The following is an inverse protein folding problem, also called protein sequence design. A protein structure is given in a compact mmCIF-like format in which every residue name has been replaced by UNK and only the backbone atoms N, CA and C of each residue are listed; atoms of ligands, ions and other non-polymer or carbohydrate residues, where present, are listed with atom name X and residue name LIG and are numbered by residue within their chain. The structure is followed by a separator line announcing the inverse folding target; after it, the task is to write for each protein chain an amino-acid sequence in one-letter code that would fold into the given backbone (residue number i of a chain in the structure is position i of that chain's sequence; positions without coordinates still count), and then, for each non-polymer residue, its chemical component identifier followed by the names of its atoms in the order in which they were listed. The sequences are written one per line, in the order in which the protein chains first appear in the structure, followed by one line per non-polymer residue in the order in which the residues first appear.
data_IF_612476209298
#
_entry.id   IF_612476209298
#
_cell.length_a   1.000
_cell.length_b   1.000
_cell.length_c   1.000
_cell.angle_alpha   90.00
_cell.angle_beta   90.00
_cell.angle_gamma   90.00
#
_symmetry.space_group_name_H-M   'P 1'
#
loop_
_entity.id
_entity.type
_entity.pdbx_description
1 polymer ?
#
# COMPACT_ATOMS: atom_id res chain seq x y z
N UNK A 1 3.13 1.15 22.14
CA UNK A 1 2.11 1.84 22.80
C UNK A 1 2.48 3.16 23.31
N UNK A 2 3.64 3.31 23.81
CA UNK A 2 4.34 4.89 24.75
C UNK A 2 4.77 6.05 23.76
N UNK A 3 5.06 4.96 22.70
CA UNK A 3 6.22 6.07 21.28
C UNK A 3 4.12 6.98 20.83
N UNK A 4 3.04 6.40 20.64
CA UNK A 4 1.94 6.73 20.36
C UNK A 4 1.87 7.59 21.05
N UNK A 5 2.41 8.00 21.83
CA UNK A 5 1.86 9.49 22.95
C UNK A 5 2.66 9.97 22.90
N UNK A 6 4.19 9.97 22.79
CA UNK A 6 5.55 10.68 22.64
C UNK A 6 5.09 11.27 21.57
N UNK A 7 5.02 11.13 20.30
CA UNK A 7 5.14 11.52 19.52
C UNK A 7 4.07 12.61 19.00
N UNK A 8 4.00 13.91 19.15
CA UNK A 8 2.92 14.87 18.74
C UNK A 8 1.89 14.82 17.88
N UNK A 9 2.52 14.39 16.94
CA UNK A 9 1.95 14.16 15.67
C UNK A 9 1.07 12.83 15.21
N UNK A 10 1.61 11.49 16.26
CA UNK A 10 0.97 10.54 16.08
C UNK A 10 0.24 10.63 17.31
N UNK A 11 0.19 11.61 18.38
CA UNK A 11 -0.61 11.13 19.74
C UNK A 11 -1.58 11.85 19.29
N UNK A 12 -1.72 13.13 17.92
CA UNK A 12 -2.83 14.07 18.05
C UNK A 12 -3.44 13.28 16.84
N UNK A 13 -3.17 12.48 15.91
CA UNK A 13 -3.61 11.84 14.83
C UNK A 13 -4.71 10.80 15.89
N UNK A 14 -4.04 9.88 16.46
CA UNK A 14 -4.87 8.35 17.15
C UNK A 14 -5.33 8.90 18.37
N UNK A 15 -5.24 10.02 19.20
CA UNK A 15 -5.82 10.90 20.39
C UNK A 15 -5.79 11.90 20.48
N UNK A 16 -6.71 12.31 19.42
CA UNK A 16 -6.80 13.71 19.48
C UNK A 16 -7.33 14.50 20.98
N UNK A 17 -6.39 15.39 21.44
CA UNK A 17 -6.91 15.96 22.29
C UNK A 17 -8.17 16.61 23.04
N UNK A 18 -8.88 16.73 22.26
CA UNK A 18 -10.32 17.33 22.66
C UNK A 18 -11.54 16.35 22.06
N UNK A 19 -12.75 16.26 22.12
CA UNK A 19 -13.89 16.15 21.83
C UNK A 19 -13.61 16.31 20.57
N UNK A 20 -13.70 15.36 19.07
CA UNK A 20 -13.87 15.85 18.24
C UNK A 20 -14.63 16.81 17.28
N UNK A 21 -14.10 17.65 17.00
CA UNK A 21 -15.31 19.17 16.56
C UNK A 21 -14.58 19.13 15.28
N UNK A 22 -13.94 18.33 14.68
CA UNK A 22 -13.62 17.99 13.12
C UNK A 22 -14.91 17.02 12.46
N UNK A 23 -15.54 17.39 11.74
CA UNK A 23 -16.51 16.41 11.06
C UNK A 23 -16.13 16.40 9.34
N UNK A 24 -16.42 15.62 8.88
CA UNK A 24 -15.88 15.07 7.69
C UNK A 24 -16.66 14.80 6.54
N UNK A 25 -17.24 15.54 5.57
CA UNK A 25 -18.08 15.19 4.82
C UNK A 25 -17.48 14.92 3.32
N UNK A 26 -18.53 13.83 2.32
CA UNK A 26 -18.35 14.81 1.23
C UNK A 26 -19.03 15.88 0.55
N UNK A 27 -17.78 16.69 -0.22
CA UNK A 27 -18.20 18.01 -0.88
C UNK A 27 -18.91 18.13 -1.61
N UNK A 28 -19.77 19.36 -1.51
CA UNK A 28 -20.94 20.12 -2.41
C UNK A 28 -20.47 21.05 -3.49
N UNK A 29 -20.68 20.93 -4.52
CA UNK A 29 -20.75 21.95 -5.80
C UNK A 29 -20.96 23.16 -5.48
N UNK A 30 -21.71 23.22 -4.38
CA UNK A 30 -21.89 24.62 -3.61
C UNK A 30 -20.73 25.58 -2.90
N UNK A 31 -19.82 24.81 -2.55
CA UNK A 31 -18.14 24.98 -1.72
C UNK A 31 -17.41 25.22 -2.91
N UNK A 32 -17.54 25.03 -4.14
CA UNK A 32 -16.41 25.22 -5.34
C UNK A 32 -15.67 26.67 -4.91
N UNK A 33 -16.28 27.79 -4.36
CA UNK A 33 -15.32 28.60 -4.65
C UNK A 33 -14.38 28.59 -3.32
N UNK A 34 -14.59 28.37 -2.18
CA UNK A 34 -13.65 27.92 -1.00
C UNK A 34 -12.90 26.85 -1.44
N UNK A 35 -13.27 25.56 -1.57
CA UNK A 35 -11.97 25.16 -2.10
C UNK A 35 -11.27 25.39 -2.84
N UNK A 36 -12.06 26.35 -4.17
CA UNK A 36 -10.37 26.91 -4.84
C UNK A 36 -9.76 27.84 -4.39
N UNK A 37 -10.18 28.01 -3.03
CA UNK A 37 -9.59 29.55 -2.30
C UNK A 37 -8.57 28.80 -1.56
N UNK A 38 -9.17 27.54 -0.79
CA UNK A 38 -7.73 26.68 -0.22
C UNK A 38 -7.09 26.28 -0.91
N UNK A 39 -7.24 26.19 -1.95
CA UNK A 39 -6.22 25.29 -3.14
C UNK A 39 -5.52 26.37 -3.32
N UNK A 40 -5.98 27.86 -4.12
CA UNK A 40 -4.58 28.80 -4.09
C UNK A 40 -3.65 29.10 -3.59
N UNK A 41 -4.28 29.13 -2.14
CA UNK A 41 -3.24 29.54 -0.83
C UNK A 41 -2.53 28.50 -0.47
N UNK A 42 -2.53 27.38 -1.47
CA UNK A 42 -1.91 26.24 -0.29
C UNK A 42 -0.53 25.57 -1.36
N UNK A 43 -1.47 25.45 -3.45
CA UNK A 43 -0.66 24.87 -4.47
C UNK A 43 -0.23 25.96 -5.67
N UNK A 44 0.54 25.64 -6.07
CA UNK A 44 1.14 26.55 -7.10
C UNK A 44 0.14 26.59 -8.13
N UNK A 45 0.18 27.28 -9.36
CA UNK A 45 -0.88 27.30 -10.80
C UNK A 45 -0.80 25.69 -10.82
N UNK A 46 -0.06 25.15 -11.23
CA UNK A 46 0.06 23.98 -12.09
C UNK A 46 -0.84 22.50 -11.23
N UNK A 47 -0.28 22.87 -9.74
CA UNK A 47 -0.95 21.82 -8.62
C UNK A 47 -2.20 21.99 -8.43
N UNK A 48 -2.82 23.65 -8.42
CA UNK A 48 -3.68 23.76 -8.44
C UNK A 48 -4.82 23.68 -9.73
N UNK A 49 -3.80 23.74 -10.89
CA UNK A 49 -4.98 23.29 -12.32
C UNK A 49 -5.58 22.38 -12.43
N UNK A 50 -4.75 21.34 -11.55
CA UNK A 50 -4.97 19.83 -11.58
C UNK A 50 -6.10 19.32 -10.66
N UNK A 51 -6.07 20.07 -9.79
CA UNK A 51 -6.48 19.82 -8.54
C UNK A 51 -8.30 20.36 -9.32
N UNK A 52 -8.29 21.85 -9.21
CA UNK A 52 -9.48 21.66 -10.06
C UNK A 52 -10.20 20.93 -11.35
N UNK A 53 -9.47 20.35 -12.07
CA UNK A 53 -9.77 19.38 -13.30
C UNK A 53 -10.63 18.49 -12.76
N UNK A 54 -9.41 17.91 -11.40
CA UNK A 54 -10.49 16.95 -10.40
C UNK A 54 -11.12 17.15 -9.63
N UNK A 55 -11.55 18.29 -9.29
CA UNK A 55 -13.14 18.70 -8.73
C UNK A 55 -14.01 18.70 -9.77
N UNK A 56 -13.67 19.49 -11.04
CA UNK A 56 -14.60 19.88 -12.54
C UNK A 56 -15.09 17.98 -12.71
N UNK A 57 -14.26 17.38 -12.77
CA UNK A 57 -14.76 16.26 -13.48
C UNK A 57 -15.35 15.01 -12.36
N UNK A 58 -14.74 15.14 -11.46
CA UNK A 58 -15.47 14.23 -10.42
C UNK A 58 -15.19 14.97 -8.98
N UNK A 59 -16.68 16.22 -8.62
CA UNK A 59 -16.01 16.17 -7.02
C UNK A 59 -16.42 15.41 -6.12
N UNK A 60 -17.08 14.22 -6.30
CA UNK A 60 -17.40 13.37 -5.57
C UNK A 60 -15.95 12.62 -4.43
N UNK A 61 -14.98 12.94 -5.49
CA UNK A 61 -13.90 12.40 -4.75
C UNK A 61 -13.38 13.27 -3.69
N UNK A 62 -14.17 14.24 -3.48
CA UNK A 62 -13.43 15.52 -2.49
C UNK A 62 -14.50 15.54 -1.26
N UNK A 63 -13.84 15.63 0.13
CA UNK A 63 -14.48 15.53 1.18
C UNK A 63 -13.70 16.69 1.79
N UNK A 64 -14.40 17.71 2.59
CA UNK A 64 -14.44 18.56 3.16
C UNK A 64 -14.37 18.48 4.69
N UNK A 65 -13.44 18.98 5.48
CA UNK A 65 -13.04 18.81 6.48
C UNK A 65 -14.00 20.13 7.02
N UNK A 66 -14.71 20.17 8.41
CA UNK A 66 -15.81 21.06 8.91
C UNK A 66 -15.04 21.76 10.35
N UNK A 67 -15.12 22.32 10.72
CA UNK A 67 -14.89 23.29 11.97
C UNK A 67 -16.37 22.90 12.80
N UNK A 68 -16.15 23.34 13.83
CA UNK A 68 -17.92 23.33 14.74
C UNK A 68 -18.56 24.45 14.66
N UNK A 69 -18.29 25.39 13.62
CA UNK A 69 -19.09 26.62 12.81
C UNK A 69 -19.60 26.06 11.79
N UNK A 70 -19.18 25.10 10.93
CA UNK A 70 -19.42 24.70 9.74
C UNK A 70 -18.58 25.10 8.63
N UNK A 71 -17.85 26.03 9.55
CA UNK A 71 -16.50 26.28 8.41
C UNK A 71 -15.39 25.25 7.58
N UNK A 72 -14.77 25.51 6.50
CA UNK A 72 -14.13 24.67 5.70
C UNK A 72 -12.87 25.17 6.32
N UNK A 73 -12.89 24.20 7.18
CA UNK A 73 -11.12 24.28 7.82
C UNK A 73 -9.99 23.62 7.03
N UNK A 74 -10.35 22.48 6.08
CA UNK A 74 -9.79 21.94 4.96
C UNK A 74 -10.00 20.95 3.76
N UNK A 75 -9.56 20.10 2.94
CA UNK A 75 -10.50 18.76 2.20
C UNK A 75 -9.30 18.12 2.11
N UNK A 76 -9.64 16.97 1.46
CA UNK A 76 -8.81 16.11 1.00
C UNK A 76 -9.62 15.35 -0.55
N UNK A 77 -8.56 14.65 -1.18
CA UNK A 77 -9.63 13.86 -2.24
C UNK A 77 -8.84 12.83 -2.85
N UNK A 78 -9.66 11.78 -2.60
CA UNK A 78 -9.46 10.17 -3.20
C UNK A 78 -10.50 9.61 -4.22
N UNK A 79 -9.93 8.91 -4.51
CA UNK A 79 -10.39 8.00 -5.89
C UNK A 79 -10.14 6.12 -5.73
N UNK A 80 -11.02 5.83 -6.17
CA UNK A 80 -10.86 4.12 -6.27
C UNK A 80 -11.16 4.02 -7.81
N UNK A 81 -9.68 3.72 -9.06
CA UNK A 81 -9.66 4.11 -9.98
C UNK A 81 -10.07 2.99 -11.02
N UNK A 82 -10.52 1.66 -10.32
CA UNK A 82 -11.17 0.25 -10.96
C UNK A 82 -12.43 0.64 -11.34
N UNK A 83 -13.14 1.86 -10.62
CA UNK A 83 -14.53 1.95 -10.94
C UNK A 83 -14.50 3.07 -12.45
N UNK A 84 -14.01 2.96 -13.07
CA UNK A 84 -14.17 3.37 -14.42
C UNK A 84 -12.72 3.53 -15.35
N UNK A 85 -13.02 4.18 -16.35
CA UNK A 85 -12.03 4.23 -17.49
C UNK A 85 -11.86 5.53 -17.75
N UNK A 86 -10.25 6.17 -16.85
CA UNK A 86 -10.25 7.53 -17.04
C UNK A 86 -8.40 8.05 -17.36
N UNK A 87 -8.01 7.76 -18.69
CA UNK A 87 -7.05 7.86 -19.80
C UNK A 87 -6.78 9.62 -18.67
N UNK A 88 -7.77 10.60 -18.62
CA UNK A 88 -7.47 11.71 -17.82
C UNK A 88 -6.88 11.56 -16.23
N UNK A 89 -6.79 10.44 -15.74
CA UNK A 89 -6.00 10.62 -14.23
C UNK A 89 -4.60 10.41 -14.57
N UNK A 90 -4.72 10.07 -15.60
CA UNK A 90 -2.80 9.71 -16.19
C UNK A 90 -1.99 11.16 -17.07
N UNK A 91 -3.16 12.43 -17.02
CA UNK A 91 -2.59 13.51 -17.26
C UNK A 91 -2.53 14.62 -16.08
N UNK A 92 -2.59 13.65 -15.07
CA UNK A 92 -1.85 14.25 -13.68
C UNK A 92 -0.95 13.45 -13.66
N UNK A 93 0.43 13.89 -13.65
CA UNK A 93 1.66 13.27 -13.58
C UNK A 93 1.84 12.29 -11.76
N UNK A 94 1.24 12.68 -10.59
CA UNK A 94 1.14 11.95 -9.41
C UNK A 94 0.45 10.70 -10.11
N UNK A 95 -0.49 10.56 -10.05
CA UNK A 95 -1.37 9.72 -10.80
C UNK A 95 -0.60 8.77 -11.68
N UNK A 96 -0.19 9.21 -12.36
CA UNK A 96 0.23 8.51 -14.23
C UNK A 96 1.61 7.57 -13.09
N UNK A 97 2.54 8.32 -12.20
CA UNK A 97 3.78 7.63 -11.36
C UNK A 97 2.88 6.07 -10.87
N UNK A 98 1.76 6.57 -10.33
CA UNK A 98 0.60 5.23 -9.73
C UNK A 98 0.54 4.18 -10.40
N UNK A 99 -0.23 4.45 -11.34
CA UNK A 99 -0.36 3.98 -12.52
C UNK A 99 0.78 2.84 -12.78
N UNK A 100 1.87 3.73 -13.35
CA UNK A 100 3.01 3.00 -13.72
C UNK A 100 3.70 2.09 -12.61
N UNK A 101 3.89 2.45 -11.20
CA UNK A 101 3.66 0.90 -10.01
C UNK A 101 2.70 0.10 -10.46
N UNK A 102 1.92 0.35 -10.68
CA UNK A 102 0.46 -0.76 -10.97
C UNK A 102 0.51 -1.83 -12.00
N UNK A 103 1.44 -0.83 -12.95
CA UNK A 103 1.52 -1.73 -14.44
C UNK A 103 2.75 -2.42 -14.17
N UNK A 104 3.85 -2.09 -13.37
CA UNK A 104 5.13 -2.70 -13.07
C UNK A 104 4.88 -3.76 -11.95
N UNK A 105 3.94 -3.64 -10.77
CA UNK A 105 3.35 -4.89 -9.72
C UNK A 105 1.86 -4.51 -10.21
N UNK A 106 1.14 -5.58 -10.71
CA UNK A 106 0.17 -6.00 -11.12
C UNK A 106 -0.49 -6.26 -9.37
N UNK A 107 -2.26 -6.00 -9.79
CA UNK A 107 -2.64 -6.54 -8.41
C UNK A 107 -3.88 -7.58 -8.89
N UNK A 108 -4.15 -8.60 -8.54
CA UNK A 108 -5.27 -9.80 -8.76
C UNK A 108 -6.48 -8.63 -9.19
N UNK A 109 -6.72 -9.61 -10.10
CA UNK A 109 -8.44 -8.94 -10.24
C UNK A 109 -9.29 -8.51 -9.51
N UNK A 110 -9.75 -9.15 -8.73
CA UNK A 110 -10.66 -9.09 -7.71
C UNK A 110 -9.99 -7.94 -6.83
N UNK A 111 -9.51 -7.17 -6.60
CA UNK A 111 -8.77 -6.41 -6.07
C UNK A 111 -8.69 -5.27 -6.48
N UNK A 112 -8.93 -4.12 -5.32
CA UNK A 112 -8.58 -3.29 -5.93
C UNK A 112 -7.75 -1.87 -5.16
N UNK A 113 -7.54 -0.34 -5.91
CA UNK A 113 -7.07 0.06 -4.71
C UNK A 113 -7.70 1.67 -4.59
N UNK A 114 -6.72 2.34 -3.75
CA UNK A 114 -7.25 3.67 -3.27
C UNK A 114 -6.26 4.75 -3.56
N UNK A 115 -6.18 5.93 -4.40
CA UNK A 115 -5.61 6.85 -4.85
C UNK A 115 -6.44 8.30 -3.47
N UNK A 116 -5.08 8.67 -2.72
CA UNK A 116 -5.68 9.65 -1.77
C UNK A 116 -4.34 10.49 -2.72
N UNK A 117 -5.27 11.42 -4.00
CA UNK A 117 -4.67 12.23 -4.74
C UNK A 117 -3.89 13.38 -3.73
N UNK A 118 -4.63 14.54 -2.77
CA UNK A 118 -3.92 15.51 -2.00
C UNK A 118 -4.75 15.65 -0.34
N UNK A 119 -4.22 16.22 0.33
CA UNK A 119 -4.92 16.78 0.72
C UNK A 119 -4.58 18.09 1.85
N UNK A 120 -5.27 19.27 2.11
CA UNK A 120 -5.21 20.52 2.02
C UNK A 120 -5.73 21.29 3.71
N UNK A 121 -5.15 21.35 5.01
CA UNK A 121 -5.48 22.07 5.78
C UNK A 121 -5.50 23.67 5.04
N UNK A 122 -6.96 24.34 5.55
CA UNK A 122 -6.58 26.02 5.16
C UNK A 122 -5.22 26.79 6.15
N UNK A 123 -5.19 26.42 7.07
CA UNK A 123 -4.34 26.95 8.47
C UNK A 123 -2.94 26.61 8.30
N UNK A 124 -2.74 25.67 7.86
CA UNK A 124 -1.13 24.86 7.29
C UNK A 124 -0.90 23.96 6.14
N UNK A 125 -1.62 24.59 5.37
CA UNK A 125 -1.63 23.12 4.11
C UNK A 125 -1.39 21.44 4.39
N UNK A 126 -0.22 21.31 3.95
CA UNK A 126 0.04 19.85 4.15
C UNK A 126 0.54 19.67 5.42
N UNK A 127 0.67 20.65 6.47
CA UNK A 127 1.53 20.16 7.43
C UNK A 127 0.14 19.97 8.50
N UNK A 128 1.30 18.95 9.92
CA UNK A 128 0.30 18.31 10.51
C UNK A 128 -0.62 19.18 11.27
N UNK A 129 -1.87 18.69 11.28
CA UNK A 129 -3.05 19.52 12.12
C UNK A 129 -4.35 18.54 12.70
N UNK A 130 -5.46 19.71 13.49
CA UNK A 130 -6.18 18.37 13.24
C UNK A 130 -6.99 17.84 12.33
N UNK A 131 -7.24 18.60 11.22
CA UNK A 131 -7.70 18.57 9.47
C UNK A 131 -6.96 17.51 9.48
N UNK A 132 -5.69 17.48 8.99
CA UNK A 132 -4.87 16.33 9.29
C UNK A 132 -5.39 14.86 9.50
N UNK A 133 -5.62 14.99 11.05
CA UNK A 133 -5.98 13.67 11.80
C UNK A 133 -7.48 13.57 11.38
N UNK A 134 -8.44 14.69 11.60
CA UNK A 134 -9.41 14.07 10.67
C UNK A 134 -9.24 13.63 9.30
N UNK A 135 -8.71 13.64 8.15
CA UNK A 135 -8.73 13.50 6.86
C UNK A 135 -7.83 12.10 7.04
N UNK A 136 -6.95 11.72 8.04
CA UNK A 136 -6.50 10.43 8.12
C UNK A 136 -7.37 9.40 8.69
N UNK A 137 -7.96 9.98 9.38
CA UNK A 137 -8.83 8.77 10.68
C UNK A 137 -10.56 8.77 9.28
N UNK A 138 -10.63 9.60 8.33
CA UNK A 138 -11.91 9.10 7.30
C UNK A 138 -11.16 8.25 6.29
N UNK A 139 -10.03 8.43 5.75
CA UNK A 139 -9.53 7.83 4.84
C UNK A 139 -8.83 6.47 5.93
N UNK A 140 -9.04 6.06 6.70
CA UNK A 140 -8.39 4.95 7.46
C UNK A 140 -10.36 4.29 7.54
N UNK A 141 -11.40 4.79 8.34
CA UNK A 141 -12.41 4.66 8.09
C UNK A 141 -12.66 3.72 6.53
N UNK A 142 -12.85 4.69 5.78
CA UNK A 142 -12.86 4.45 4.01
C UNK A 142 -12.47 2.75 3.73
N UNK A 143 -10.94 2.76 4.26
CA UNK A 143 -10.47 1.64 3.82
C UNK A 143 -10.60 0.53 4.20
N UNK A 144 -11.15 0.68 5.20
CA UNK A 144 -11.53 -0.37 6.47
C UNK A 144 -12.81 -0.77 5.65
N UNK A 145 -13.77 -0.06 5.21
CA UNK A 145 -15.02 -0.29 4.53
C UNK A 145 -15.03 -1.32 3.43
N UNK A 146 -13.71 -0.56 2.69
CA UNK A 146 -13.47 -1.41 1.00
C UNK A 146 -12.97 -3.07 0.96
N UNK A 147 -12.85 -3.49 2.60
CA UNK A 147 -12.06 -4.82 2.73
C UNK A 147 -13.06 -5.94 2.45
N UNK A 148 -13.16 -7.02 2.20
CA UNK A 148 -11.52 -7.76 2.04
C UNK A 148 -10.68 -7.18 0.37
N UNK A 149 -11.59 -6.25 -0.81
CA UNK A 149 -10.88 -6.29 -1.88
C UNK A 149 -9.99 -5.26 -2.04
N UNK A 150 -9.76 -4.54 -0.56
CA UNK A 150 -8.78 -3.51 -1.08
C UNK A 150 -7.30 -4.17 -0.88
N UNK A 151 -6.41 -3.80 -1.74
CA UNK A 151 -5.13 -4.38 -1.97
C UNK A 151 -3.84 -3.43 -1.51
N UNK A 152 -4.00 -2.05 -2.38
CA UNK A 152 -3.27 -1.17 -1.97
C UNK A 152 -3.77 0.78 -1.59
N UNK A 153 -3.26 1.36 -0.72
CA UNK A 153 -3.60 2.69 -0.37
C UNK A 153 -2.20 3.29 -1.10
N UNK A 154 -2.22 4.44 -2.18
CA UNK A 154 -1.17 5.62 -2.70
C UNK A 154 -1.29 7.13 -2.10
N UNK A 155 -0.89 7.53 -1.74
CA UNK A 155 -0.75 8.86 -1.03
C UNK A 155 0.47 9.74 -1.04
N UNK A 156 0.35 11.10 -1.56
CA UNK A 156 1.41 11.66 -1.88
C UNK A 156 1.72 13.24 -0.62
N UNK A 157 2.81 13.36 -0.32
CA UNK A 157 3.02 14.52 0.39
C UNK A 157 4.83 15.12 -0.32
N UNK A 158 4.45 16.39 0.37
CA UNK A 158 5.88 17.31 -0.12
C UNK A 158 6.62 17.42 1.17
N UNK A 159 6.18 17.50 2.13
CA UNK A 159 6.98 17.02 3.43
C UNK A 159 7.07 15.63 3.97
N UNK A 160 7.88 15.21 3.34
CA UNK A 160 8.20 13.81 3.87
C UNK A 160 8.63 13.69 5.32
N UNK A 161 9.64 14.38 5.72
CA UNK A 161 10.05 14.05 6.62
C UNK A 161 9.09 14.50 8.06
N UNK A 162 8.00 14.82 7.62
CA UNK A 162 7.31 15.17 8.94
C UNK A 162 6.31 13.86 8.68
N UNK A 163 6.16 13.13 7.51
CA UNK A 163 5.46 12.39 7.78
C UNK A 163 6.06 11.07 7.70
N UNK A 164 6.99 10.61 7.26
CA UNK A 164 7.55 9.38 7.27
C UNK A 164 7.94 8.61 8.79
N UNK A 165 7.70 8.94 9.59
CA UNK A 165 7.65 7.87 11.12
C UNK A 165 6.85 7.26 11.57
N UNK A 166 5.60 8.48 10.57
CA UNK A 166 4.00 7.76 10.76
C UNK A 166 3.96 6.76 9.57
N UNK A 167 4.36 7.04 8.58
CA UNK A 167 4.06 5.96 7.16
C UNK A 167 4.45 5.01 7.53
N UNK A 168 6.09 5.04 7.99
CA UNK A 168 6.79 3.52 8.27
C UNK A 168 6.31 2.49 9.23
N UNK A 169 5.93 3.11 9.93
CA UNK A 169 5.08 2.48 11.13
C UNK A 169 3.86 1.67 10.81
N UNK A 170 2.69 2.48 9.72
CA UNK A 170 1.95 2.00 9.64
C UNK A 170 1.87 1.01 7.94
N UNK A 171 3.61 0.69 7.70
CA UNK A 171 3.65 -0.12 6.62
C UNK A 171 3.74 0.81 5.00
N UNK A 172 3.40 1.93 5.04
CA UNK A 172 3.70 2.67 3.95
C UNK A 172 5.51 2.71 3.47
N UNK A 173 5.99 2.49 2.16
CA UNK A 173 7.05 2.38 1.73
C UNK A 173 6.91 3.32 0.53
N UNK A 174 8.16 4.42 0.85
CA UNK A 174 7.90 5.74 -0.08
C UNK A 174 8.58 5.11 -1.71
N UNK A 175 8.06 5.68 -2.81
CA UNK A 175 8.70 4.87 -4.29
C UNK A 175 9.63 5.73 -4.48
N UNK A 176 10.61 5.51 -3.96
CA UNK A 176 12.27 6.07 -4.84
C UNK A 176 11.74 6.26 -6.09
N UNK A 177 12.50 7.16 -7.10
CA UNK A 177 13.08 7.35 -7.69
C UNK A 177 11.20 7.53 -8.37
N UNK A 178 10.15 7.89 -7.73
CA UNK A 178 8.75 8.20 -8.32
C UNK A 178 8.41 9.50 -7.94
N UNK A 179 9.17 10.62 -7.64
CA UNK A 179 8.71 11.94 -7.56
C UNK A 179 8.36 12.56 -8.44
N UNK A 180 7.58 13.63 -7.75
CA UNK A 180 6.77 14.58 -9.18
C UNK A 180 7.30 15.93 -8.50
N UNK A 181 7.72 16.91 -9.66
CA UNK A 181 8.08 18.15 -9.37
C UNK A 181 6.80 18.97 -9.98
N UNK A 182 6.27 20.16 -9.44
CA UNK A 182 5.29 20.64 -9.99
C UNK A 182 5.25 21.93 -8.49
N UNK A 183 5.44 23.17 -9.94
CA UNK A 183 5.75 24.60 -9.17
C UNK A 183 6.66 24.67 -8.01
N UNK A 184 7.61 24.09 -8.17
CA UNK A 184 8.95 23.79 -7.61
C UNK A 184 8.81 23.09 -6.38
N UNK A 185 7.79 22.45 -6.26
CA UNK A 185 7.74 21.37 -4.76
C UNK A 185 7.62 19.64 -5.31
N UNK A 186 8.38 19.02 -4.66
CA UNK A 186 8.35 17.80 -4.83
C UNK A 186 7.52 17.25 -4.22
N UNK A 187 6.53 15.95 -5.14
CA UNK A 187 5.71 15.44 -4.43
C UNK A 187 5.79 14.18 -4.49
N UNK A 188 6.60 13.21 -3.02
CA UNK A 188 6.84 12.01 -2.64
C UNK A 188 5.80 11.20 -2.85
N UNK A 189 5.57 9.71 -3.59
CA UNK A 189 4.41 8.90 -3.64
C UNK A 189 5.30 8.13 -2.47
N UNK A 190 4.05 7.56 -1.70
CA UNK A 190 4.21 6.44 -0.82
C UNK A 190 3.13 5.41 -1.29
N UNK A 191 3.28 4.30 -0.95
CA UNK A 191 2.13 2.98 -1.33
C UNK A 191 2.39 2.52 -0.13
N UNK A 192 0.86 1.94 0.69
CA UNK A 192 0.91 1.01 1.75
C UNK A 192 -0.24 -0.21 1.04
N UNK A 193 0.90 -1.19 0.74
CA UNK A 193 0.50 -2.64 0.57
C UNK A 193 -0.13 -3.30 1.57
N UNK A 194 -1.38 -3.83 1.27
CA UNK A 194 -2.18 -4.69 2.76
C UNK A 194 -0.99 -6.32 2.32
N UNK A 195 -1.08 -6.48 1.54
CA UNK A 195 -0.91 -7.99 1.14
C UNK A 195 -1.90 -8.83 0.71
N UNK A 196 -1.81 -10.55 0.80
CA UNK A 196 -3.02 -11.11 0.60
C UNK A 196 -3.92 -11.49 1.81
N UNK A 197 -3.36 -10.84 3.03
CA UNK A 197 -3.93 -11.70 4.00
C UNK A 197 -5.01 -10.23 4.42
N UNK A 198 -5.59 -9.85 3.54
CA UNK A 198 -6.03 -8.15 4.23
C UNK A 198 -5.62 -7.30 5.26
N UNK A 199 -6.53 -6.64 5.62
CA UNK A 199 -6.24 -5.41 6.57
C UNK A 199 -6.41 -6.20 7.59
N UNK A 200 -6.76 -7.48 7.75
CA UNK A 200 -7.03 -8.44 8.93
C UNK A 200 -5.90 -9.08 9.56
N UNK A 201 -5.04 -9.55 8.37
CA UNK A 201 -4.04 -9.90 8.57
C UNK A 201 -2.97 -8.90 8.74
N UNK A 202 -2.77 -7.85 8.08
CA UNK A 202 -2.31 -6.71 8.53
C UNK A 202 -1.80 -6.45 10.03
N UNK A 203 -3.69 -5.64 10.37
CA UNK A 203 -3.63 -5.54 12.24
C UNK A 203 -3.33 -7.01 13.08
N UNK A 204 -3.56 -7.92 12.16
CA UNK A 204 -3.31 -9.42 13.60
C UNK A 204 -1.59 -8.77 13.36
N UNK A 205 -0.70 -8.80 12.33
CA UNK A 205 0.14 -8.96 12.84
C UNK A 205 1.33 -7.73 13.28
N UNK A 206 0.52 -6.69 13.47
CA UNK A 206 0.86 -5.25 13.76
C UNK A 206 0.36 -5.60 15.38
N UNK A 207 -0.70 -6.22 15.60
CA UNK A 207 -0.95 -5.79 17.37
C UNK A 207 -0.11 -7.30 17.85
N UNK A 208 -0.44 -8.09 16.85
CA UNK A 208 0.30 -9.68 17.46
C UNK A 208 2.07 -9.07 17.61
N UNK A 209 2.86 -7.76 16.99
CA UNK A 209 4.29 -7.48 17.20
C UNK A 209 4.03 -6.84 18.20
N UNK A 210 3.25 -5.41 18.64
CA UNK A 210 3.04 -4.91 19.20
C UNK A 210 3.03 -5.95 21.07
N UNK A 211 2.11 -6.94 21.09
CA UNK A 211 2.21 -8.02 22.29
C UNK A 211 3.56 -8.68 22.47
N UNK A 212 4.29 -8.71 21.54
CA UNK A 212 6.00 -9.48 21.41
C UNK A 212 5.04 -10.84 21.21
N UNK A 213 4.35 -11.16 20.31
CA UNK A 213 3.84 -12.47 19.56
C UNK A 213 4.65 -12.79 18.50
N UNK A 214 5.74 -13.68 18.22
CA UNK A 214 6.27 -13.94 17.01
C UNK A 214 5.35 -15.10 16.40
N UNK A 215 4.36 -14.63 15.20
CA UNK A 215 3.92 -14.84 14.38
C UNK A 215 4.96 -15.58 13.25
N UNK A 216 4.96 -16.79 13.13
CA UNK A 216 5.32 -17.34 12.05
C UNK A 216 4.74 -16.58 10.51
N UNK A 217 5.65 -16.08 10.02
CA UNK A 217 5.04 -15.23 9.19
C UNK A 217 5.52 -16.20 7.84
N UNK A 218 4.34 -16.51 7.24
CA UNK A 218 4.73 -17.39 5.63
C UNK A 218 5.25 -16.37 5.02
N UNK A 219 6.55 -16.98 4.69
CA UNK A 219 7.32 -16.72 3.53
C UNK A 219 6.56 -16.44 2.03
N UNK A 220 5.61 -17.02 1.85
CA UNK A 220 4.90 -17.26 0.82
C UNK A 220 3.36 -16.59 0.63
N UNK A 221 3.34 -15.62 -0.63
CA UNK A 221 1.63 -15.63 -0.89
C UNK A 221 1.25 -16.01 -1.81
N UNK A 222 0.25 -17.14 -1.37
CA UNK A 222 -0.31 -17.57 -2.69
C UNK A 222 -1.02 -16.73 -3.42
N UNK A 223 -1.92 -15.73 -3.28
CA UNK A 223 -2.81 -15.18 -3.73
C UNK A 223 -1.68 -14.39 -4.53
N UNK A 224 -0.65 -13.30 -4.60
CA UNK A 224 -0.18 -12.74 -5.44
C UNK A 224 1.49 -13.50 -5.98
N UNK A 225 1.36 -14.65 -5.63
CA UNK A 225 2.20 -15.40 -6.34
C UNK A 225 4.24 -14.83 -5.67
N UNK A 226 4.34 -14.30 -4.65
CA UNK A 226 5.44 -13.71 -4.11
C UNK A 226 6.09 -14.23 -2.73
N UNK A 227 7.26 -14.37 -2.87
CA UNK A 227 8.03 -14.19 -1.80
C UNK A 227 8.02 -13.22 -0.78
N UNK A 228 7.32 -13.29 0.75
CA UNK A 228 7.47 -12.05 1.56
C UNK A 228 8.43 -12.23 2.92
N UNK A 229 9.45 -11.63 2.72
CA UNK A 229 10.77 -11.37 3.37
C UNK A 229 11.09 -9.92 4.37
N UNK A 230 10.36 -9.74 5.13
CA UNK A 230 10.05 -8.45 6.22
C UNK A 230 9.55 -7.91 5.42
N UNK A 231 9.62 -6.50 4.97
CA UNK A 231 8.97 -5.53 4.10
C UNK A 231 9.36 -6.34 2.60
N UNK A 232 10.18 -7.02 2.23
CA UNK A 232 10.57 -6.99 1.04
C UNK A 232 9.78 -8.20 0.09
N UNK A 233 9.00 -7.70 -0.97
CA UNK A 233 8.32 -8.89 -1.32
C UNK A 233 8.71 -9.11 -2.86
N UNK A 234 9.00 -10.39 -3.50
CA UNK A 234 9.81 -11.09 -4.72
C UNK A 234 9.09 -11.34 -5.23
N UNK A 235 8.23 -11.59 -6.82
CA UNK A 235 7.93 -11.69 -7.44
C UNK A 235 8.38 -13.60 -7.62
N UNK A 236 7.69 -14.40 -8.03
CA UNK A 236 7.89 -15.91 -8.14
C UNK A 236 7.66 -15.97 -9.80
N UNK A 237 8.73 -16.56 -10.77
CA UNK A 237 8.00 -17.23 -11.95
C UNK A 237 6.90 -18.62 -11.50
N UNK A 238 5.94 -18.62 -12.28
CA UNK A 238 4.77 -19.97 -12.20
C UNK A 238 5.63 -21.10 -11.78
N UNK A 239 7.30 -21.60 -11.91
CA UNK A 239 7.63 -22.58 -11.48
C UNK A 239 7.90 -22.75 -10.65
N UNK A 240 8.40 -22.00 -9.91
CA UNK A 240 9.12 -21.08 -8.40
C UNK A 240 8.37 -21.25 -7.76
N UNK A 241 7.27 -20.55 -7.84
CA UNK A 241 6.05 -20.42 -6.85
C UNK A 241 5.59 -21.89 -7.11
N UNK A 242 5.52 -22.81 -8.11
CA UNK A 242 4.74 -23.74 -7.77
C UNK A 242 5.72 -25.43 -6.89
N UNK A 243 7.21 -25.15 -7.16
CA UNK A 243 7.66 -25.34 -6.40
C UNK A 243 7.77 -24.77 -4.97
N UNK A 244 7.71 -23.96 -4.60
CA UNK A 244 7.96 -23.47 -3.29
C UNK A 244 7.15 -23.72 -2.72
N UNK A 245 5.10 -23.30 -3.12
CA UNK A 245 3.80 -23.70 -2.81
C UNK A 245 4.32 -25.13 -2.19
N UNK A 246 4.36 -26.14 -3.22
CA UNK A 246 4.47 -27.54 -2.99
C UNK A 246 5.66 -27.92 -1.32
N UNK A 247 6.48 -27.32 -1.60
CA UNK A 247 7.26 -27.16 -0.50
C UNK A 247 6.60 -26.75 0.62
N UNK A 248 5.90 -25.75 0.89
CA UNK A 248 5.19 -24.89 1.84
C UNK A 248 4.13 -26.17 2.38
N UNK A 249 3.55 -26.48 1.59
CA UNK A 249 2.54 -27.48 2.17
C UNK A 249 3.11 -28.51 2.33
N UNK A 250 4.22 -29.25 2.45
CA UNK A 250 5.04 -30.02 2.87
C UNK A 250 6.19 -29.69 3.95
N UNK A 251 5.56 -28.60 4.54
CA UNK A 251 6.73 -27.98 5.22
C UNK A 251 7.19 -29.12 6.72
N UNK A 252 8.61 -29.26 6.43
CA UNK A 252 9.17 -30.34 7.46
C UNK A 252 9.57 -31.07 6.88
N UNK A 253 8.67 -32.00 5.51
CA UNK A 253 8.97 -33.16 5.23
C UNK A 253 10.01 -33.58 3.66
N UNK A 254 10.46 -34.03 3.42
CA UNK A 254 11.72 -34.26 2.19
C UNK A 254 10.66 -34.50 1.03
N UNK A 255 10.75 -33.61 0.52
CA UNK A 255 9.86 -34.06 -1.12
C UNK A 255 10.76 -34.32 -2.17
N UNK A 256 10.62 -35.45 -3.11
CA UNK A 256 11.52 -36.06 -3.69
C UNK A 256 11.28 -35.29 -5.19
N UNK A 257 12.54 -34.86 -5.95
CA UNK A 257 12.60 -34.26 -7.32
C UNK A 257 11.40 -35.02 -8.36
N UNK A 258 10.99 -36.08 -8.44
CA UNK A 258 10.46 -36.95 -9.22
C UNK A 258 8.82 -36.28 -8.37
N UNK A 259 8.81 -36.10 -7.39
CA UNK A 259 7.26 -35.54 -7.21
C UNK A 259 7.55 -33.96 -7.47
N UNK A 260 7.97 -32.97 -7.23
CA UNK A 260 8.04 -31.82 -7.63
C UNK A 260 8.17 -31.72 -9.05
N UNK A 261 8.70 -32.35 -9.86
CA UNK A 261 8.47 -32.32 -11.69
C UNK A 261 7.07 -33.22 -12.11
N UNK A 262 6.22 -34.01 -11.69
CA UNK A 262 5.05 -34.05 -11.49
C UNK A 262 4.42 -33.51 -10.77
N UNK A 263 4.03 -32.85 -9.53
CA UNK A 263 3.18 -31.73 -9.31
C UNK A 263 3.37 -30.14 -9.82
N UNK A 264 4.66 -30.05 -10.47
CA UNK A 264 5.00 -28.58 -10.83
C UNK A 264 4.96 -28.62 -12.77
N UNK A 265 5.43 -29.72 -13.14
CA UNK A 265 5.18 -30.04 -14.63
C UNK A 265 4.47 -30.48 -15.37
N UNK A 266 3.74 -31.39 -14.48
CA UNK A 266 2.65 -32.22 -15.06
C UNK A 266 3.32 -33.99 -15.10
N UNK A 267 2.64 -34.87 -15.11
CA UNK A 267 2.98 -36.32 -15.57
C UNK A 267 3.09 -36.35 -17.41
N UNK A 268 3.47 -35.73 -18.39
CA UNK A 268 3.77 -36.06 -19.02
C UNK A 268 4.98 -35.13 -19.69
N UNK A 269 5.53 -34.37 -18.16
CA UNK A 269 7.11 -34.00 -19.15
C UNK A 269 8.44 -35.35 -18.38
N UNK A 270 9.11 -35.34 -19.68
CA UNK A 270 10.19 -36.33 -20.10
C UNK A 270 11.36 -35.48 -19.79
N UNK A 271 11.49 -34.84 -19.01
CA UNK A 271 12.72 -33.70 -18.87
C UNK A 271 13.02 -34.37 -17.10
N UNK A 272 14.47 -33.91 -16.93
CA UNK A 272 15.62 -34.49 -16.01
C UNK A 272 15.33 -33.89 -15.10
N UNK A 273 15.50 -34.52 -13.80
CA UNK A 273 15.52 -33.52 -12.24
C UNK A 273 16.29 -32.38 -12.22
N UNK A 274 17.16 -32.03 -13.43
CA UNK A 274 18.22 -30.91 -12.84
C UNK A 274 17.30 -29.69 -13.36
N UNK A 275 16.24 -29.72 -13.88
CA UNK A 275 15.45 -28.67 -14.03
C UNK A 275 14.63 -28.24 -12.71
N UNK A 276 14.24 -29.22 -12.05
CA UNK A 276 13.90 -28.79 -10.71
C UNK A 276 15.26 -28.15 -9.44
N UNK A 277 16.43 -28.80 -9.84
CA UNK A 277 17.64 -27.76 -9.54
C UNK A 277 18.14 -26.39 -9.85
N UNK A 278 17.42 -26.36 -10.60
CA UNK A 278 17.72 -24.94 -11.95
C UNK A 278 16.50 -23.94 -10.97
N UNK A 279 15.57 -24.33 -11.13
CA UNK A 279 13.90 -23.38 -10.35
C UNK A 279 14.85 -23.45 -8.63
N UNK A 280 14.89 -24.45 -7.88
CA UNK A 280 15.80 -24.31 -6.60
C UNK A 280 16.84 -23.16 -6.25
N UNK A 281 17.48 -23.45 -7.42
CA UNK A 281 18.65 -22.44 -7.39
C UNK A 281 18.46 -20.61 -7.50
N UNK A 282 17.33 -20.58 -8.26
CA UNK A 282 16.43 -19.46 -8.65
C UNK A 282 15.74 -19.06 -7.28
N UNK A 283 14.99 -19.84 -6.89
CA UNK A 283 14.38 -19.55 -5.45
C UNK A 283 15.38 -19.37 -4.06
N UNK A 284 16.36 -19.93 -4.30
CA UNK A 284 17.50 -19.98 -2.86
C UNK A 284 18.06 -18.24 -3.03
N UNK A 285 18.30 -17.73 -4.47
CA UNK A 285 19.09 -16.39 -5.20
C UNK A 285 17.82 -15.53 -4.89
N UNK A 286 16.82 -15.46 -5.08
CA UNK A 286 15.46 -15.01 -4.17
C UNK A 286 15.40 -14.77 -2.91
N UNK A 287 15.44 -16.10 -2.23
CA UNK A 287 14.91 -15.54 -0.95
C UNK A 287 16.69 -15.37 -0.21
N UNK A 288 17.72 -14.99 -0.40
CA UNK A 288 18.58 -13.84 0.07
C UNK A 288 19.37 -14.72 0.88
N UNK A 289 18.95 -14.60 2.23
CA UNK A 289 19.37 -14.43 3.48
C UNK A 289 18.96 -15.35 4.21
N UNK A 290 17.62 -15.88 3.49
CA UNK A 290 16.95 -17.19 4.07
C UNK A 290 17.00 -18.12 3.24
N UNK A 291 18.17 -18.65 2.22
CA UNK A 291 17.83 -19.51 1.21
C UNK A 291 17.94 -20.63 2.33
N UNK A 292 18.86 -21.10 3.02
CA UNK A 292 18.74 -22.17 4.01
C UNK A 292 17.41 -22.70 4.74
N UNK A 293 16.18 -22.33 4.59
CA UNK A 293 15.31 -22.70 4.75
C UNK A 293 14.46 -23.64 3.79
N UNK A 294 15.28 -23.62 2.44
CA UNK A 294 14.97 -24.71 1.10
C UNK A 294 16.58 -25.42 2.09
N UNK A 295 16.47 -26.65 2.33
CA UNK A 295 17.73 -27.41 2.75
C UNK A 295 17.63 -28.64 1.25
N UNK A 296 18.53 -28.62 1.02
CA UNK A 296 18.56 -30.48 0.37
C UNK A 296 19.17 -31.33 1.20
N UNK A 297 18.18 -32.56 0.85
CA UNK A 297 18.07 -33.36 1.69
C UNK A 297 18.87 -34.66 0.57
N UNK A 298 19.69 -34.85 0.69
CA UNK A 298 21.08 -36.11 -0.49
C UNK A 298 19.98 -37.34 -0.14
N UNK A 299 19.88 -37.64 -1.69
CA UNK A 299 19.77 -38.68 -2.17
C UNK A 299 18.17 -38.97 -2.28
N UNK A 300 17.24 -37.33 -1.64
CA UNK A 300 15.65 -37.66 -1.78
C UNK A 300 15.58 -36.48 -2.46
N UNK A 301 15.80 -35.13 -2.68
CA UNK A 301 15.10 -33.95 -2.71
C UNK A 301 14.97 -33.04 -2.18
N UNK A 302 14.25 -32.05 -1.85
CA UNK A 302 14.49 -31.23 -1.19
C UNK A 302 13.49 -30.90 0.17
N UNK A 303 13.09 -30.10 1.08
CA UNK A 303 12.88 -29.98 2.24
C UNK A 303 12.64 -28.41 2.87
N UNK A 304 10.99 -27.87 3.24
CA UNK A 304 11.28 -26.76 3.81
C UNK A 304 11.33 -26.77 5.28
N UNK A 305 11.87 -26.00 5.80
CA UNK A 305 12.27 -25.76 7.57
C UNK A 305 11.75 -24.39 7.23
#
# INVERSE_FOLDING_TARGET
MLYLIENPVVREAFFPSGTNRLAVEPASSAETDELHQIIAEHEGPDASRLLSNWWHRMPQTFSTIRGSEGEITGFYCKLEPTTTSHAWLQEDPVTDVWFEHLRSKPIPEEQTVLFCRRWISRPVGEAPSESQAAAWLDLKRTYMEMRPHLRRIYLTVCDLPAYAPVAQRLGFEVLSGKEVELDGNLYHSAVLDFGPESVDGWLSNLAASELGIEQETSLLDTASRELVMGDKRVPLTPLEFGVFNHLTNNKGNAVSRSELLQEVWGTSYEGGSNVVDSVVRGLRRKLGSQAKCIETVTGVGYRLR
#
